data_IF_220462544125
#
_entry.id   IF_220462544125
#
_cell.length_a   1.000
_cell.length_b   1.000
_cell.length_c   1.000
_cell.angle_alpha   90.00
_cell.angle_beta   90.00
_cell.angle_gamma   90.00
#
_symmetry.space_group_name_H-M   'P 1'
#
loop_
_entity.id
_entity.type
_entity.pdbx_description
1 polymer ?
#
# COMPACT_ATOMS: atom_id res chain seq x y z
N UNK A 1 -20.00 -3.76 4.57
CA UNK A 1 -19.71 -3.27 6.03
C UNK A 1 -19.79 -2.13 5.84
N UNK A 2 -20.56 -1.49 6.77
CA UNK A 2 -20.26 0.42 7.15
C UNK A 2 -18.98 0.46 7.38
N UNK A 3 -18.19 0.94 6.48
CA UNK A 3 -17.12 2.03 7.27
C UNK A 3 -17.31 2.69 8.27
N UNK A 4 -16.36 2.75 8.64
CA UNK A 4 -15.96 3.22 9.67
C UNK A 4 -15.14 4.88 9.52
N UNK A 5 -15.37 5.63 9.84
CA UNK A 5 -14.80 6.87 9.37
C UNK A 5 -14.71 7.75 10.57
N UNK A 6 -13.19 8.11 10.28
CA UNK A 6 -12.47 8.83 11.30
C UNK A 6 -13.21 10.05 11.61
N UNK A 7 -13.26 10.72 12.35
CA UNK A 7 -13.62 11.91 12.78
C UNK A 7 -12.09 12.50 12.81
N UNK A 8 -11.58 12.11 14.73
CA UNK A 8 -10.65 12.82 14.76
C UNK A 8 -9.41 11.57 15.55
N UNK A 9 -8.19 12.06 15.60
CA UNK A 9 -7.41 11.37 16.24
C UNK A 9 -6.99 12.13 17.60
N UNK A 10 -7.06 11.52 18.65
CA UNK A 10 -7.41 12.47 20.03
C UNK A 10 -6.03 12.28 20.39
N UNK A 11 -5.54 10.96 21.08
CA UNK A 11 -3.94 10.77 21.32
C UNK A 11 -3.33 9.46 20.76
N UNK A 12 -1.86 9.57 21.16
CA UNK A 12 -1.15 7.91 20.17
C UNK A 12 -0.60 7.86 22.35
N UNK A 13 0.16 6.19 21.96
CA UNK A 13 0.88 5.85 22.84
C UNK A 13 1.58 4.98 21.94
N UNK A 14 2.96 5.13 22.77
CA UNK A 14 4.38 4.17 22.18
C UNK A 14 4.66 3.19 22.50
N UNK A 15 4.71 1.80 22.02
CA UNK A 15 5.09 0.69 22.69
C UNK A 15 6.69 0.42 22.30
N UNK A 16 7.35 0.83 23.34
CA UNK A 16 8.62 0.87 22.74
C UNK A 16 9.50 -0.72 22.66
N UNK A 17 9.13 -1.64 23.44
CA UNK A 17 9.61 -2.94 23.45
C UNK A 17 9.35 -3.40 21.32
N UNK A 18 8.12 -3.21 20.62
CA UNK A 18 7.76 -3.80 19.44
C UNK A 18 7.95 -2.44 18.62
N UNK A 19 8.44 -1.53 18.73
CA UNK A 19 8.10 -0.29 18.10
C UNK A 19 6.71 -0.49 17.30
N UNK A 20 6.03 -0.25 17.80
CA UNK A 20 4.80 0.19 17.22
C UNK A 20 3.79 1.46 18.14
N UNK A 21 2.98 1.71 17.72
CA UNK A 21 1.93 3.07 18.21
C UNK A 21 0.79 2.64 17.92
N UNK A 22 -0.06 2.98 18.94
CA UNK A 22 -1.43 2.59 18.77
C UNK A 22 -2.08 4.17 18.93
N UNK A 23 -2.93 4.93 18.30
CA UNK A 23 -3.62 6.03 18.01
C UNK A 23 -5.22 5.86 18.46
N UNK A 24 -5.70 6.49 19.79
CA UNK A 24 -7.00 6.46 20.05
C UNK A 24 -8.16 7.82 19.26
N UNK A 25 -8.61 6.88 18.40
CA UNK A 25 -9.73 7.60 17.72
C UNK A 25 -11.09 7.54 18.46
N UNK A 26 -11.49 9.19 17.95
CA UNK A 26 -12.84 9.59 17.79
C UNK A 26 -13.06 8.64 16.51
N UNK A 27 -14.29 8.46 16.27
CA UNK A 27 -15.31 7.37 15.16
C UNK A 27 -16.34 8.68 14.77
N UNK A 28 -16.18 8.77 13.47
CA UNK A 28 -17.69 9.53 13.11
C UNK A 28 -19.00 9.04 13.52
N UNK A 29 -19.01 8.09 13.39
CA UNK A 29 -20.74 7.02 13.77
C UNK A 29 -20.42 7.64 15.32
N UNK A 30 -21.43 7.31 15.70
CA UNK A 30 -22.08 6.50 17.62
C UNK A 30 -20.94 5.56 18.06
N UNK A 31 -19.55 4.93 17.17
CA UNK A 31 -18.78 4.03 17.91
C UNK A 31 -18.08 4.36 18.96
N UNK A 32 -18.02 4.17 19.97
CA UNK A 32 -17.24 4.30 21.45
C UNK A 32 -15.90 4.48 20.71
N UNK A 33 -15.21 5.45 21.37
CA UNK A 33 -13.76 6.16 21.47
C UNK A 33 -12.54 4.62 21.52
N UNK A 34 -12.23 3.98 20.51
CA UNK A 34 -11.20 2.73 20.46
C UNK A 34 -9.94 3.36 20.29
N UNK A 35 -8.48 2.38 20.95
CA UNK A 35 -7.37 2.65 20.35
C UNK A 35 -6.60 1.29 19.29
N UNK A 36 -6.70 1.70 18.27
CA UNK A 36 -6.05 1.09 16.98
C UNK A 36 -4.65 1.25 16.77
N UNK A 37 -4.57 0.42 15.99
CA UNK A 37 -3.03 0.31 15.99
C UNK A 37 -2.81 0.85 14.66
N UNK A 38 -1.47 2.25 14.47
CA UNK A 38 -1.00 2.76 13.37
C UNK A 38 -1.00 2.32 12.32
N UNK A 39 -1.19 1.06 11.60
CA UNK A 39 -1.14 0.50 10.50
C UNK A 39 -2.47 0.22 10.32
N UNK A 40 -3.54 -0.29 11.30
CA UNK A 40 -4.85 -0.23 10.66
C UNK A 40 -5.36 0.85 10.26
N UNK A 41 -4.99 2.21 10.81
CA UNK A 41 -5.15 3.94 10.14
C UNK A 41 -4.94 3.87 9.18
N UNK A 42 -3.64 3.80 8.96
CA UNK A 42 -3.01 3.96 7.55
C UNK A 42 -4.08 3.05 6.49
N UNK A 43 -4.38 2.33 6.70
CA UNK A 43 -5.12 1.35 5.55
C UNK A 43 -6.36 2.20 5.48
N UNK A 44 -7.56 2.47 6.80
CA UNK A 44 -8.68 2.97 6.47
C UNK A 44 -8.58 4.45 6.02
N UNK A 45 -7.98 5.22 6.80
CA UNK A 45 -7.88 6.78 6.38
C UNK A 45 -6.23 7.40 6.57
N UNK A 46 -5.41 7.13 5.50
CA UNK A 46 -3.86 7.72 5.77
C UNK A 46 -3.95 8.83 5.77
N UNK A 47 -4.77 9.82 5.34
CA UNK A 47 -4.90 11.16 5.14
C UNK A 47 -5.24 12.36 6.56
N UNK A 48 -5.79 11.18 7.19
CA UNK A 48 -6.00 11.56 8.86
C UNK A 48 -5.06 11.16 9.64
N UNK A 49 -4.14 10.14 9.59
CA UNK A 49 -2.72 9.60 10.18
C UNK A 49 -1.66 10.82 9.72
N UNK A 50 -1.65 10.73 8.69
CA UNK A 50 -0.13 11.86 7.75
C UNK A 50 -0.47 13.18 8.39
N UNK A 51 -1.72 14.06 8.85
CA UNK A 51 -1.89 15.02 9.03
C UNK A 51 -1.56 14.75 10.88
N UNK A 52 -2.26 13.88 11.51
CA UNK A 52 -1.79 13.86 12.60
C UNK A 52 -0.80 14.14 13.31
N UNK A 53 0.29 13.26 12.04
CA UNK A 53 1.59 13.16 12.78
C UNK A 53 2.66 14.81 12.43
N UNK A 54 2.35 15.56 10.86
CA UNK A 54 2.75 16.38 10.18
C UNK A 54 2.31 17.68 11.28
N UNK A 55 0.93 17.85 12.14
CA UNK A 55 0.79 18.70 12.88
C UNK A 55 1.69 18.48 14.34
N UNK A 56 2.17 17.68 14.28
CA UNK A 56 3.27 17.32 15.60
C UNK A 56 4.49 17.43 15.64
N UNK A 57 4.59 18.00 14.38
CA UNK A 57 6.46 18.38 13.57
C UNK A 57 6.66 16.82 12.98
N UNK A 58 6.16 15.78 12.68
CA UNK A 58 6.55 14.48 12.10
C UNK A 58 6.34 13.10 13.10
N UNK A 59 6.11 12.39 12.50
CA UNK A 59 6.03 10.49 13.74
C UNK A 59 7.35 10.41 14.45
N UNK A 60 8.48 10.91 13.67
CA UNK A 60 9.30 10.14 14.36
C UNK A 60 10.08 11.43 15.63
N UNK A 61 10.34 12.79 15.19
CA UNK A 61 9.63 13.97 16.21
C UNK A 61 9.06 13.56 17.59
N UNK A 62 7.64 12.89 17.27
CA UNK A 62 7.17 12.91 18.62
C UNK A 62 7.57 11.52 19.08
N UNK A 63 7.72 10.47 18.37
CA UNK A 63 7.50 9.13 18.97
C UNK A 63 8.97 8.62 19.13
N UNK A 64 9.87 9.30 18.26
CA UNK A 64 11.65 8.91 19.19
C UNK A 64 11.77 7.69 18.47
N UNK A 65 10.73 6.70 17.57
CA UNK A 65 11.34 5.52 17.06
C UNK A 65 11.89 5.59 16.14
N UNK A 66 13.48 4.73 15.91
CA UNK A 66 14.25 4.73 15.23
C UNK A 66 13.87 3.55 13.98
N UNK A 67 13.03 2.42 14.83
CA UNK A 67 12.86 1.23 13.89
C UNK A 67 11.17 0.93 12.89
N UNK A 68 11.37 0.75 12.25
CA UNK A 68 10.00 0.77 10.96
C UNK A 68 9.71 -0.14 11.18
N UNK A 69 8.12 -0.41 10.53
CA UNK A 69 7.66 -1.74 9.94
C UNK A 69 6.84 -1.37 8.75
N UNK A 70 7.46 -2.47 7.63
CA UNK A 70 6.62 -2.81 6.42
C UNK A 70 5.32 -2.51 6.31
N UNK A 71 4.53 -1.73 6.23
CA UNK A 71 3.22 -1.17 5.41
C UNK A 71 3.04 -2.19 4.64
N UNK A 72 3.45 -2.00 3.40
CA UNK A 72 3.56 -2.99 2.04
C UNK A 72 4.44 -2.90 0.75
N UNK A 73 4.82 -3.85 0.71
CA UNK A 73 5.40 -3.71 -0.66
C UNK A 73 4.93 -3.44 -2.36
N UNK A 74 5.13 -2.24 -3.00
CA UNK A 74 4.91 -1.17 -3.99
C UNK A 74 5.21 -2.18 -5.28
N UNK A 75 6.21 -2.54 -5.42
CA UNK A 75 7.05 -2.19 -6.54
C UNK A 75 8.60 -3.81 -6.03
N UNK A 76 8.55 -4.10 -7.30
CA UNK A 76 10.13 -4.78 -7.30
C UNK A 76 10.92 -4.24 -8.41
N UNK A 77 12.15 -4.46 -8.51
CA UNK A 77 13.73 -3.80 -8.94
C UNK A 77 14.77 -4.31 -8.85
N UNK A 78 15.50 -4.38 -9.79
CA UNK A 78 16.60 -4.94 -9.73
C UNK A 78 18.05 -3.76 -9.76
N UNK A 79 19.27 -3.92 -9.16
CA UNK A 79 20.37 -2.83 -9.20
C UNK A 79 21.75 -3.91 -8.96
N UNK A 80 22.06 -3.63 -9.92
CA UNK A 80 23.26 -4.64 -9.96
C UNK A 80 23.42 -5.77 -10.29
N UNK A 81 22.36 -6.32 -10.69
CA UNK A 81 21.95 -7.82 -10.45
C UNK A 81 21.34 -8.52 -9.23
N UNK A 82 20.98 -7.70 -7.84
CA UNK A 82 20.52 -7.74 -6.79
C UNK A 82 19.19 -7.03 -7.04
N UNK A 83 18.53 -7.75 -6.29
CA UNK A 83 17.04 -8.14 -6.00
C UNK A 83 16.87 -6.80 -4.61
N UNK A 84 15.19 -5.59 -5.36
CA UNK A 84 15.21 -4.49 -4.27
C UNK A 84 13.52 -4.99 -4.15
N UNK A 85 13.11 -4.39 -3.15
CA UNK A 85 11.71 -4.20 -2.88
C UNK A 85 11.49 -2.52 -2.80
N UNK A 86 10.44 -2.18 -3.22
CA UNK A 86 10.04 -0.86 -3.12
C UNK A 86 9.15 -0.54 -1.77
N UNK A 87 9.25 -0.41 -0.41
CA UNK A 87 8.51 -0.50 0.72
C UNK A 87 7.99 0.86 1.12
N UNK A 88 6.68 0.30 1.68
CA UNK A 88 6.24 1.51 2.14
C UNK A 88 6.22 1.01 3.47
N UNK A 89 6.51 1.66 4.57
CA UNK A 89 6.22 2.21 6.05
C UNK A 89 5.13 2.48 6.60
N UNK A 90 4.91 1.97 7.63
CA UNK A 90 3.85 2.49 8.81
C UNK A 90 4.30 3.94 9.31
N UNK A 91 2.96 4.54 9.55
CA UNK A 91 2.97 5.85 9.87
C UNK A 91 3.86 6.70 8.65
N UNK A 92 4.00 5.73 7.22
CA UNK A 92 4.50 7.32 6.35
C UNK A 92 3.88 7.10 5.47
N UNK A 93 4.03 8.29 4.21
CA UNK A 93 3.30 8.46 2.93
C UNK A 93 4.16 7.95 2.22
N UNK A 94 3.40 7.45 1.04
CA UNK A 94 4.07 6.97 -0.28
C UNK A 94 5.35 7.74 -0.70
N UNK A 95 5.21 8.44 -0.63
CA UNK A 95 6.71 9.43 -1.24
C UNK A 95 7.74 9.20 0.05
N UNK A 96 8.08 8.53 1.14
CA UNK A 96 8.93 8.12 1.49
C UNK A 96 9.00 7.00 1.74
N UNK A 97 8.88 6.21 0.54
CA UNK A 97 9.17 4.59 0.28
C UNK A 97 10.48 4.90 0.23
N UNK A 98 11.40 3.52 0.28
CA UNK A 98 12.64 2.96 0.04
C UNK A 98 12.47 2.20 -0.28
N UNK A 99 13.94 2.38 -1.24
CA UNK A 99 14.10 0.67 -1.68
C UNK A 99 14.57 -0.23 -1.21
N UNK A 100 14.68 -1.13 -0.35
CA UNK A 100 14.86 -1.93 0.28
C UNK A 100 15.59 -3.43 -0.29
N UNK A 101 16.79 -4.22 0.12
CA UNK A 101 17.43 -5.55 -0.42
C UNK A 101 16.29 -6.51 -0.13
N UNK A 102 16.21 -7.30 -1.12
CA UNK A 102 14.96 -7.88 -1.04
C UNK A 102 14.91 -9.30 0.23
N UNK A 103 16.67 -9.56 0.82
CA UNK A 103 17.26 -10.34 1.28
C UNK A 103 16.90 -9.73 2.81
N UNK A 104 16.61 -8.77 2.71
CA UNK A 104 16.37 -8.01 4.45
C UNK A 104 14.60 -8.03 4.55
N UNK A 105 13.61 -7.20 3.66
CA UNK A 105 12.46 -7.26 3.40
C UNK A 105 11.82 -8.85 3.64
N UNK A 106 12.41 -9.85 2.80
CA UNK A 106 12.01 -11.26 3.44
C UNK A 106 12.35 -11.78 4.59
N UNK A 107 13.00 -11.42 5.25
CA UNK A 107 13.87 -11.51 6.69
C UNK A 107 12.61 -10.88 7.84
N UNK A 108 12.14 -9.22 7.24
CA UNK A 108 11.53 -8.53 8.54
C UNK A 108 9.90 -8.63 8.51
N UNK A 109 9.19 -9.10 6.86
CA UNK A 109 7.74 -8.57 6.49
C UNK A 109 7.98 -9.78 5.24
N UNK A 110 7.85 -11.46 5.77
CA UNK A 110 7.31 -12.29 4.78
C UNK A 110 6.20 -12.10 4.00
N UNK A 111 5.41 -11.91 4.63
CA UNK A 111 3.41 -11.79 4.57
C UNK A 111 3.89 -10.69 3.50
N UNK A 112 4.35 -9.10 3.71
CA UNK A 112 4.10 -8.02 2.67
C UNK A 112 4.55 -8.66 0.88
N UNK A 113 5.64 -9.44 1.22
CA UNK A 113 6.40 -10.04 0.30
C UNK A 113 5.45 -10.65 -0.62
N UNK A 114 4.68 -11.59 -0.49
CA UNK A 114 3.13 -12.76 -0.34
C UNK A 114 2.26 -12.25 -1.24
N UNK A 115 1.87 -11.14 -0.10
CA UNK A 115 0.72 -10.23 -0.78
C UNK A 115 1.21 -9.17 -1.92
N UNK A 116 2.29 -9.11 -2.23
CA UNK A 116 2.69 -8.36 -3.55
C UNK A 116 2.60 -9.09 -4.39
N UNK A 117 3.18 -10.38 -4.40
CA UNK A 117 3.55 -11.66 -5.60
C UNK A 117 2.28 -11.97 -6.10
N UNK A 118 1.09 -12.04 -4.71
CA UNK A 118 -0.25 -12.25 -5.26
C UNK A 118 -0.88 -11.57 -6.28
N UNK A 119 -0.71 -10.10 -5.86
CA UNK A 119 -1.34 -9.09 -6.66
C UNK A 119 -0.58 -8.77 -7.79
N UNK A 120 0.61 -9.31 -7.99
CA UNK A 120 1.16 -9.10 -9.38
C UNK A 120 0.97 -10.07 -10.33
N UNK A 121 0.58 -11.21 -9.63
CA UNK A 121 0.24 -12.31 -10.50
C UNK A 121 -1.30 -12.14 -11.22
N UNK A 122 -2.13 -11.40 -10.35
CA UNK A 122 -3.53 -11.29 -10.29
C UNK A 122 -3.24 -9.79 -11.74
N UNK A 123 -2.68 -8.86 -11.74
CA UNK A 123 -2.27 -7.56 -12.20
C UNK A 123 -1.99 -8.18 -13.77
N UNK A 124 -0.53 -9.19 -13.43
CA UNK A 124 -0.21 -9.52 -14.42
C UNK A 124 -1.36 -10.53 -15.75
N UNK A 125 -2.10 -11.33 -15.03
CA UNK A 125 -3.32 -11.90 -15.68
C UNK A 125 -4.07 -10.85 -16.44
N UNK A 126 -4.81 -9.52 -15.65
CA UNK A 126 -5.34 -8.63 -16.17
C UNK A 126 -4.79 -8.26 -17.56
N UNK A 127 -3.74 -7.77 -17.50
CA UNK A 127 -2.72 -7.63 -18.57
C UNK A 127 -2.47 -8.21 -19.64
N UNK A 128 -2.31 -8.98 -19.64
CA UNK A 128 -1.92 -10.12 -20.53
C UNK A 128 -3.82 -10.35 -21.09
N UNK A 129 -5.12 -10.53 -20.60
CA UNK A 129 -6.20 -10.53 -20.91
C UNK A 129 -7.13 -9.10 -21.72
N UNK A 130 -5.90 -8.09 -21.25
CA UNK A 130 -6.35 -7.01 -22.22
C UNK A 130 -5.91 -7.09 -23.07
N UNK A 131 -3.97 -7.39 -23.21
CA UNK A 131 -3.71 -7.16 -24.56
C UNK A 131 -4.03 -8.13 -25.70
N UNK A 132 -4.86 -9.49 -25.19
CA UNK A 132 -5.48 -10.54 -25.78
C UNK A 132 -6.78 -10.05 -26.27
N UNK A 133 -7.99 -9.15 -25.68
CA UNK A 133 -8.73 -8.28 -26.57
C UNK A 133 -8.18 -7.36 -27.35
N UNK A 134 -7.24 -7.02 -27.07
CA UNK A 134 -7.34 -5.67 -28.33
C UNK A 134 -6.64 -5.98 -29.36
N UNK A 135 -5.86 -7.11 -29.36
CA UNK A 135 -5.53 -7.71 -30.35
C UNK A 135 -6.36 -8.40 -31.54
N UNK A 136 -7.73 -9.07 -30.49
CA UNK A 136 -8.73 -9.45 -31.05
C UNK A 136 -9.35 -8.86 -32.16
N UNK A 137 -9.78 -7.68 -31.06
CA UNK A 137 -10.70 -6.32 -31.57
C UNK A 137 -9.91 -5.53 -33.17
N UNK A 138 -8.37 -5.59 -33.48
CA UNK A 138 -7.87 -5.17 -34.28
C UNK A 138 -7.31 -6.47 -35.41
N UNK A 139 -7.85 -7.66 -35.05
CA UNK A 139 -7.99 -8.38 -36.20
C UNK A 139 -9.67 -8.44 -37.17
N UNK A 140 -10.89 -7.98 -36.35
CA UNK A 140 -12.03 -8.08 -37.12
C UNK A 140 -12.03 -7.00 -37.44
N UNK A 141 -11.38 -5.79 -37.47
CA UNK A 141 -11.26 -4.24 -37.65
C UNK A 141 -10.77 -4.86 -39.73
N UNK A 142 -9.66 -5.60 -39.41
CA UNK A 142 -9.08 -5.64 -40.55
C UNK A 142 -9.69 -6.68 -41.55
N UNK A 143 -10.24 -8.08 -41.09
CA UNK A 143 -11.13 -8.80 -42.39
C UNK A 143 -12.36 -8.16 -42.52
N UNK A 144 -12.71 -7.35 -41.73
CA UNK A 144 -14.32 -6.44 -42.38
C UNK A 144 -14.18 -5.57 -43.54
N UNK A 145 -13.04 -5.23 -43.81
CA UNK A 145 -12.66 -4.20 -44.79
C UNK A 145 -12.24 -5.41 -46.14
N UNK A 146 -12.03 -6.67 -46.14
CA UNK A 146 -11.49 -7.54 -47.08
C UNK A 146 -13.14 -8.11 -48.30
N UNK A 147 -14.19 -7.99 -47.20
CA UNK A 147 -15.41 -8.54 -47.77
C UNK A 147 -16.34 -7.62 -48.46
N UNK A 148 -16.00 -6.37 -48.71
CA UNK A 148 -16.47 -5.57 -49.79
C UNK A 148 -15.96 -5.64 -50.81
N UNK A 149 -14.82 -6.23 -51.27
CA UNK A 149 -13.52 -5.92 -52.91
C UNK A 149 -14.15 -6.65 -53.49
N UNK A 150 -15.09 -8.10 -52.98
CA UNK A 150 -15.22 -8.59 -54.28
C UNK A 150 -17.03 -9.08 -54.82
N UNK A 151 -17.42 -7.85 -55.09
CA UNK A 151 -18.82 -7.95 -55.95
C UNK A 151 -18.90 -7.65 -57.13
#
# INVERSE_FOLDING_TARGET
MAGHEVDCIVRHRVNRQENTIDLFIQWSDDSPRSWEPEEFLQRIDSEALYTYWEDRGGREEVTGLEEHHVFKVKAKGWNKGKLFYDCQWVGYPPEENTWEPASKIMRIAPAAVADWEAREVIRQARVAARRAAAAATSQQDADGDTVMANA
#
